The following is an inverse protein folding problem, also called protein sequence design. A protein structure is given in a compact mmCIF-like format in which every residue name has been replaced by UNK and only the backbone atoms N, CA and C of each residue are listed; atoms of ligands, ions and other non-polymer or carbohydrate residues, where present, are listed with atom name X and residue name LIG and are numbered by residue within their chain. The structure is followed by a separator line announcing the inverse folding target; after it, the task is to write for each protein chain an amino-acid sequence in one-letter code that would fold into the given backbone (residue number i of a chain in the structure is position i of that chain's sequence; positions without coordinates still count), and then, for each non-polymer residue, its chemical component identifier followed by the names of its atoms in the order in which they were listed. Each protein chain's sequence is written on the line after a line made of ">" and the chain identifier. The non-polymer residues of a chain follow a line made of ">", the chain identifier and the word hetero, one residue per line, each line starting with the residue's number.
data_IF_475160178368
#
_entry.id   IF_475160178368
#
_cell.length_a   1.000
_cell.length_b   1.000
_cell.length_c   1.000
_cell.angle_alpha   90.00
_cell.angle_beta   90.00
_cell.angle_gamma   90.00
#
_symmetry.space_group_name_H-M   'P 1'
#
loop_
_entity.id
_entity.type
_entity.pdbx_description
1 polymer ?
#
# COMPACT_ATOMS: atom_id res chain seq x y z
N UNK A 1 16.68 23.77 11.71
CA UNK A 1 15.99 22.74 12.43
C UNK A 1 15.13 21.76 11.77
N UNK A 2 15.28 21.01 11.18
CA UNK A 2 14.14 20.04 10.57
C UNK A 2 13.90 19.03 11.63
N UNK A 3 12.46 19.86 12.39
CA UNK A 3 11.95 18.99 13.34
C UNK A 3 11.70 17.39 12.66
N UNK A 4 12.09 16.11 12.84
CA UNK A 4 11.85 14.65 12.28
C UNK A 4 10.45 14.66 12.52
N UNK A 5 9.99 13.32 11.57
CA UNK A 5 8.56 13.03 11.73
C UNK A 5 8.59 12.20 12.60
N UNK A 6 6.84 12.74 13.35
CA UNK A 6 6.44 12.01 14.85
C UNK A 6 6.13 10.86 14.40
N UNK A 7 6.22 9.78 15.00
CA UNK A 7 5.98 8.44 14.65
C UNK A 7 4.71 7.98 14.05
N UNK A 8 3.85 8.48 14.68
CA UNK A 8 2.60 8.45 13.94
C UNK A 8 2.35 8.93 12.61
N UNK A 9 2.99 9.72 12.58
CA UNK A 9 2.50 10.35 11.06
C UNK A 9 3.80 9.31 9.97
N UNK A 10 4.30 8.78 10.50
CA UNK A 10 5.13 7.79 9.54
C UNK A 10 3.75 6.11 9.72
N UNK A 11 3.19 6.23 10.74
CA UNK A 11 2.29 5.29 10.68
C UNK A 11 0.73 5.32 9.51
N UNK A 12 0.49 7.35 9.09
CA UNK A 12 -0.07 7.44 8.80
C UNK A 12 0.18 7.20 7.43
N UNK A 13 1.31 7.77 6.77
CA UNK A 13 2.09 7.35 5.42
C UNK A 13 2.31 5.80 5.58
N UNK A 14 2.09 4.94 6.23
CA UNK A 14 2.25 3.27 5.49
C UNK A 14 0.97 3.18 5.58
N UNK A 15 0.08 3.45 6.50
CA UNK A 15 -1.66 3.52 6.06
C UNK A 15 -1.88 3.78 4.69
N UNK A 16 -1.45 5.21 4.68
CA UNK A 16 -2.00 5.74 2.79
C UNK A 16 -1.13 4.55 1.83
N UNK A 17 0.34 4.25 1.94
CA UNK A 17 0.66 3.39 1.05
C UNK A 17 0.21 2.10 0.86
N UNK A 18 -0.42 1.70 1.93
CA UNK A 18 -1.11 0.34 1.58
C UNK A 18 -2.32 0.22 1.12
N UNK A 19 -3.24 1.27 1.35
CA UNK A 19 -4.63 1.39 1.25
C UNK A 19 -4.92 1.39 -0.24
N UNK A 20 -4.46 1.94 -1.14
CA UNK A 20 -5.14 2.48 -2.73
C UNK A 20 -5.20 1.24 -3.29
N UNK A 21 -4.29 0.60 -4.08
CA UNK A 21 -4.65 -0.89 -4.24
C UNK A 21 -5.66 -1.00 -4.32
N UNK A 22 -5.34 -1.67 -2.96
CA UNK A 22 -6.52 -2.53 -2.23
C UNK A 22 -7.95 -2.56 -2.13
N UNK A 23 -8.22 -1.34 -1.83
CA UNK A 23 -9.52 -0.99 -1.45
C UNK A 23 -10.41 -1.28 -1.88
N UNK A 24 -10.79 -1.62 -3.32
CA UNK A 24 -11.79 -1.87 -4.42
C UNK A 24 -11.98 -3.03 -4.60
N UNK A 25 -10.24 -3.71 -5.02
CA UNK A 25 -9.93 -5.13 -5.43
C UNK A 25 -9.96 -6.28 -4.36
N UNK A 26 -9.95 -6.17 -3.01
CA UNK A 26 -9.45 -7.36 -2.36
C UNK A 26 -10.42 -8.01 -2.07
N UNK A 27 -11.81 -7.58 -1.78
CA UNK A 27 -13.23 -7.99 -1.74
C UNK A 27 -13.34 -9.38 -3.09
N UNK A 28 -12.81 -8.55 -3.98
CA UNK A 28 -13.13 -9.78 -4.97
C UNK A 28 -11.88 -11.16 -5.03
N UNK A 29 -10.42 -10.52 -4.80
CA UNK A 29 -9.93 -11.48 -4.52
C UNK A 29 -9.70 -12.37 -3.80
N UNK A 30 -10.39 -11.77 -2.48
CA UNK A 30 -10.16 -12.95 -1.59
C UNK A 30 -11.76 -13.74 -1.25
N UNK A 31 -12.39 -13.33 -1.56
CA UNK A 31 -13.99 -13.98 -2.03
C UNK A 31 -13.81 -15.11 -2.80
N UNK A 32 -13.09 -14.83 -4.20
CA UNK A 32 -12.82 -15.94 -5.04
C UNK A 32 -11.83 -16.62 -4.65
N UNK A 33 -11.31 -16.80 -3.67
CA UNK A 33 -10.65 -17.56 -3.03
C UNK A 33 -10.87 -18.32 -2.07
N UNK A 34 -11.55 -18.01 -1.19
CA UNK A 34 -12.31 -18.27 0.45
C UNK A 34 -13.93 -17.89 0.49
N UNK A 35 -14.35 -17.69 0.07
CA UNK A 35 -15.94 -17.64 -0.39
C UNK A 35 -16.57 -16.61 0.88
N UNK A 36 -16.74 -17.08 1.75
CA UNK A 36 -17.60 -16.14 2.94
C UNK A 36 -16.64 -15.91 3.98
N UNK A 37 -15.21 -17.18 3.88
CA UNK A 37 -14.07 -16.66 4.98
C UNK A 37 -13.19 -16.06 4.47
N UNK A 38 -13.12 -15.22 3.62
CA UNK A 38 -12.66 -14.31 2.79
C UNK A 38 -12.15 -13.02 3.88
N UNK A 39 -13.24 -12.79 5.08
CA UNK A 39 -12.71 -11.70 5.72
C UNK A 39 -11.47 -12.39 6.53
N UNK A 40 -11.54 -13.19 6.95
CA UNK A 40 -10.64 -14.14 7.81
C UNK A 40 -9.27 -14.26 6.89
N UNK A 41 -9.01 -14.81 5.67
CA UNK A 41 -7.71 -14.77 5.17
C UNK A 41 -7.25 -13.29 5.22
N UNK A 42 -8.22 -12.04 4.84
CA UNK A 42 -7.71 -10.82 5.31
C UNK A 42 -6.87 -10.58 6.55
N UNK A 43 -7.80 -11.36 7.88
CA UNK A 43 -7.03 -10.80 9.04
C UNK A 43 -5.78 -11.81 8.75
N UNK A 44 -5.85 -13.08 9.02
CA UNK A 44 -4.74 -13.92 8.27
C UNK A 44 -3.35 -13.24 7.74
N UNK A 45 -3.62 -12.58 6.46
CA UNK A 45 -2.79 -11.97 5.62
C UNK A 45 -2.28 -10.76 6.54
N UNK A 46 -3.23 -10.22 7.45
CA UNK A 46 -3.16 -8.97 8.25
C UNK A 46 -1.88 -9.20 9.21
N UNK A 47 -2.35 -10.20 10.10
CA UNK A 47 -1.17 -11.11 11.02
C UNK A 47 0.03 -10.67 10.73
N UNK A 48 0.25 -11.44 9.29
CA UNK A 48 1.77 -11.70 8.44
C UNK A 48 1.99 -10.43 8.33
N UNK A 49 1.48 -9.71 7.98
CA UNK A 49 2.11 -7.76 7.20
C UNK A 49 2.08 -7.48 8.07
N UNK A 50 1.62 -7.29 9.21
CA UNK A 50 2.07 -6.55 10.79
C UNK A 50 3.12 -7.10 11.28
N UNK A 51 3.46 -8.48 11.66
CA UNK A 51 4.73 -8.73 11.64
C UNK A 51 5.67 -8.45 10.82
N UNK A 52 5.81 -8.51 9.33
CA UNK A 52 6.73 -8.00 8.92
C UNK A 52 7.17 -6.42 8.46
N UNK A 53 6.04 -5.64 8.96
CA UNK A 53 5.67 -4.41 8.50
C UNK A 53 6.57 -3.96 10.03
N UNK A 54 6.25 -4.44 11.22
CA UNK A 54 7.11 -4.41 12.57
C UNK A 54 8.41 -4.42 12.34
N UNK A 55 8.92 -5.23 11.88
CA UNK A 55 10.20 -5.83 11.29
C UNK A 55 10.77 -5.05 10.72
N UNK A 56 10.34 -4.32 9.24
CA UNK A 56 11.05 -3.62 8.20
C UNK A 56 10.99 -2.08 8.96
N UNK A 57 9.83 -1.54 10.14
CA UNK A 57 9.57 -0.41 10.85
C UNK A 57 11.45 -0.02 11.94
N UNK A 58 11.06 -1.62 12.38
CA UNK A 58 12.50 -2.04 14.06
C UNK A 58 13.97 -2.20 12.98
N UNK A 59 14.28 -2.26 11.49
CA UNK A 59 15.01 -1.99 10.30
C UNK A 59 15.11 -0.74 10.39
N UNK A 60 14.43 -0.03 9.93
CA UNK A 60 14.59 1.74 9.82
C UNK A 60 15.11 2.66 11.04
N UNK A 61 14.78 2.08 12.28
CA UNK A 61 15.30 2.61 13.21
C UNK A 61 16.53 2.34 13.99
N UNK A 62 17.37 1.83 13.06
CA UNK A 62 18.91 0.61 13.97
C UNK A 62 19.54 1.79 13.77
N UNK A 63 20.12 2.96 13.13
CA UNK A 63 20.29 4.50 13.73
C UNK A 63 20.01 5.18 12.91
N UNK A 64 20.09 6.68 13.11
CA UNK A 64 19.66 7.99 12.98
C UNK A 64 20.23 8.24 11.79
N UNK A 65 19.06 8.41 10.76
CA UNK A 65 18.97 8.60 9.23
C UNK A 65 19.71 7.77 8.55
N UNK A 66 18.78 6.27 9.47
CA UNK A 66 18.90 5.02 8.10
C UNK A 66 18.49 5.17 6.61
N UNK A 67 19.56 4.75 6.21
CA UNK A 67 19.13 4.51 4.65
C UNK A 67 19.62 3.01 4.20
N UNK A 68 19.11 2.66 3.38
CA UNK A 68 18.59 0.72 3.18
C UNK A 68 19.71 1.13 1.87
N UNK A 69 20.42 1.69 1.31
CA UNK A 69 21.47 1.81 0.07
C UNK A 69 22.39 1.87 1.11
N UNK A 70 22.74 3.05 1.90
CA UNK A 70 24.20 3.12 2.60
C UNK A 70 24.51 2.17 3.76
N UNK A 71 23.29 1.49 4.31
CA UNK A 71 23.44 0.37 5.35
C UNK A 71 23.73 -1.01 4.50
N UNK A 72 23.43 -0.94 3.75
CA UNK A 72 23.74 -2.14 2.75
C UNK A 72 24.92 -2.16 2.18
N UNK A 73 25.68 -0.62 1.61
CA UNK A 73 27.21 -0.61 1.13
C UNK A 73 27.89 -0.72 1.83
N UNK A 74 27.31 -0.46 3.27
CA UNK A 74 28.78 -0.74 4.37
C UNK A 74 28.74 -1.85 5.13
N UNK A 75 27.79 -2.64 5.15
CA UNK A 75 27.43 -4.38 5.53
C UNK A 75 28.10 -4.93 4.46
N UNK A 76 27.72 -5.47 2.98
CA UNK A 76 27.49 -5.92 1.67
C UNK A 76 28.37 -5.62 0.88
N UNK A 77 29.31 -4.44 0.94
CA UNK A 77 29.83 -3.74 -0.25
C UNK A 77 29.28 -2.97 -1.10
N UNK A 78 29.97 -1.70 -1.88
CA UNK A 78 29.16 -0.53 -2.66
C UNK A 78 28.49 -1.22 -3.34
N UNK A 79 28.39 -2.55 -4.45
CA UNK A 79 27.70 -2.77 -5.35
C UNK A 79 26.41 -3.53 -4.81
N UNK A 80 26.46 -4.16 -3.79
CA UNK A 80 24.99 -4.48 -2.58
C UNK A 80 23.92 -3.69 -2.68
N UNK A 81 24.58 -2.35 -1.98
CA UNK A 81 23.87 -0.67 -2.09
C UNK A 81 23.09 -1.02 -3.11
N UNK A 82 24.47 -0.28 -4.19
CA UNK A 82 23.69 0.02 -5.51
C UNK A 82 22.45 -1.02 -6.04
N UNK A 83 22.69 -2.36 -6.16
CA UNK A 83 21.89 -3.34 -6.79
C UNK A 83 20.43 -3.17 -5.68
N UNK A 84 20.65 -2.86 -4.15
CA UNK A 84 19.40 -2.78 -3.52
C UNK A 84 18.58 -1.74 -3.75
N UNK A 85 19.04 -0.48 -3.84
CA UNK A 85 18.73 0.77 -3.85
C UNK A 85 18.13 0.67 -5.71
N UNK A 86 18.55 -0.02 -6.78
CA UNK A 86 18.10 -0.20 -8.27
C UNK A 86 17.00 -0.72 -8.06
N UNK A 87 16.38 -2.27 -7.02
CA UNK A 87 15.89 -3.21 -7.07
C UNK A 87 14.04 -2.33 -6.55
N UNK A 88 14.64 -1.44 -5.30
CA UNK A 88 13.41 -1.23 -5.05
C UNK A 88 13.16 0.15 -5.65
N UNK A 89 13.78 0.87 -6.23
CA UNK A 89 13.38 1.73 -7.53
C UNK A 89 12.56 1.26 -8.37
N UNK A 90 13.06 0.48 -8.60
CA UNK A 90 12.16 -0.16 -10.24
C UNK A 90 10.62 -0.54 -9.43
N UNK A 91 10.77 -1.57 -8.34
CA UNK A 91 9.61 -1.99 -7.54
C UNK A 91 8.44 -0.66 -7.45
N UNK A 92 9.23 0.38 -6.66
CA UNK A 92 8.25 1.07 -6.15
C UNK A 92 7.69 1.92 -7.67
N UNK A 93 8.52 2.13 -8.53
CA UNK A 93 8.27 2.73 -10.11
C UNK A 93 7.27 1.90 -11.04
N UNK A 94 6.90 0.54 -10.81
CA UNK A 94 6.34 -0.41 -11.23
C UNK A 94 4.78 -0.52 -10.42
N UNK A 95 4.92 -0.48 -9.21
CA UNK A 95 3.55 0.00 -8.46
C UNK A 95 2.74 0.92 -8.48
N UNK A 96 4.00 2.23 -8.90
CA UNK A 96 3.49 3.69 -8.79
C UNK A 96 2.89 3.35 -10.37
N UNK A 97 3.06 2.58 -11.59
CA UNK A 97 2.50 2.60 -12.81
C UNK A 97 1.17 1.66 -12.72
N UNK A 98 1.10 0.54 -11.64
CA UNK A 98 -0.21 -0.15 -11.84
C UNK A 98 -1.38 1.06 -11.04
N UNK A 99 -0.64 1.37 -9.95
CA UNK A 99 -1.67 2.40 -9.11
C UNK A 99 -2.29 4.32 -10.11
N UNK A 100 -1.43 4.23 -11.22
CA UNK A 100 -1.89 5.18 -12.20
C UNK A 100 -2.88 4.69 -13.25
N UNK A 101 -2.64 3.62 -13.35
CA UNK A 101 -3.18 2.27 -14.41
C UNK A 101 -4.48 2.32 -13.62
N UNK A 102 -4.62 1.79 -12.81
CA UNK A 102 -6.09 1.15 -11.70
C UNK A 102 -6.41 2.57 -11.64
N UNK A 103 -6.14 4.19 -11.32
CA UNK A 103 -6.83 5.16 -11.63
C UNK A 103 -7.48 5.68 -12.48
N UNK A 104 -6.67 5.10 -13.98
CA UNK A 104 -7.40 5.50 -15.10
C UNK A 104 -8.40 4.29 -15.78
N UNK A 105 -8.72 3.28 -15.49
CA UNK A 105 -9.47 2.11 -15.16
C UNK A 105 -10.99 2.75 -14.74
N UNK A 106 -10.63 3.48 -13.40
CA UNK A 106 -12.03 3.39 -12.69
C UNK A 106 -12.07 4.95 -12.99
N UNK A 107 -11.31 5.71 -13.30
CA UNK A 107 -11.66 7.26 -13.89
C UNK A 107 -12.31 7.13 -15.40
N UNK A 108 -12.33 5.94 -16.35
CA UNK A 108 -12.63 6.15 -17.54
C UNK A 108 -14.49 5.36 -17.39
N UNK A 109 -14.23 4.69 -16.06
CA UNK A 109 -15.91 3.73 -16.14
C UNK A 109 -16.71 5.04 -15.17
N UNK A 110 -16.29 5.86 -14.33
CA UNK A 110 -16.88 6.79 -13.36
C UNK A 110 -17.03 8.06 -13.53
N UNK A 111 -16.22 8.27 -14.14
CA UNK A 111 -15.80 10.46 -13.79
C UNK A 111 -15.49 10.53 -15.44
N UNK A 112 -14.97 10.09 -16.05
CA UNK A 112 -14.46 10.22 -17.68
C UNK A 112 -14.49 9.73 -18.59
N UNK A 113 -15.89 9.14 -18.85
CA UNK A 113 -15.78 7.76 -19.62
C UNK A 113 -15.80 8.55 -21.66
N UNK A 114 -15.77 9.99 -21.62
CA UNK A 114 -15.48 10.54 -23.39
C UNK A 114 -14.22 10.54 -23.07
N UNK A 115 -13.38 11.00 -21.94
CA UNK A 115 -12.23 11.13 -22.20
C UNK A 115 -11.05 9.84 -22.43
N UNK A 116 -9.70 9.89 -23.03
CA UNK A 116 -8.73 8.94 -23.54
C UNK A 116 -7.86 8.06 -21.89
N UNK A 117 -8.55 7.21 -21.55
CA UNK A 117 -7.35 7.11 -20.56
C UNK A 117 -6.11 7.58 -20.13
N UNK A 118 -5.00 7.69 -21.59
CA UNK A 118 -3.63 8.23 -21.45
C UNK A 118 -3.56 9.72 -20.97
N UNK A 119 -4.91 10.33 -21.17
CA UNK A 119 -5.04 11.77 -20.72
C UNK A 119 -5.22 11.75 -19.05
N UNK A 120 -6.05 10.92 -19.01
CA UNK A 120 -6.65 11.07 -17.33
C UNK A 120 -5.24 10.87 -16.30
N UNK A 121 -4.83 9.66 -16.86
CA UNK A 121 -3.56 8.85 -16.14
C UNK A 121 -2.37 9.73 -16.71
N UNK A 122 -2.05 10.88 -17.65
CA UNK A 122 -0.88 11.92 -17.92
C UNK A 122 -1.39 12.86 -16.55
N UNK A 123 -3.03 13.22 -16.67
CA UNK A 123 -2.94 14.48 -15.56
C UNK A 123 -2.82 13.53 -13.76
N UNK A 124 -2.88 12.29 -13.98
CA UNK A 124 -2.40 11.76 -11.89
C UNK A 124 -1.22 11.70 -12.06
N UNK A 125 -0.48 11.42 -13.20
CA UNK A 125 1.25 11.40 -13.14
C UNK A 125 2.05 12.77 -12.66
N UNK A 126 1.25 13.41 -13.34
CA UNK A 126 1.87 15.31 -13.44
C UNK A 126 1.60 15.70 -11.81
N UNK A 127 0.58 15.46 -11.48
CA UNK A 127 0.09 15.58 -10.00
C UNK A 127 1.25 15.00 -8.77
N UNK A 128 1.38 13.34 -9.14
CA UNK A 128 2.08 12.58 -8.88
C UNK A 128 3.65 13.33 -8.44
N UNK A 129 4.31 13.34 -9.70
CA UNK A 129 5.29 13.61 -10.06
C UNK A 129 5.40 14.99 -9.46
N UNK A 130 4.80 16.51 -9.55
CA UNK A 130 4.79 16.90 -8.54
C UNK A 130 4.69 16.81 -6.87
N UNK A 131 4.07 16.14 -6.37
CA UNK A 131 4.10 15.34 -4.95
C UNK A 131 5.62 14.77 -4.45
N UNK A 132 6.06 13.77 -5.45
CA UNK A 132 7.17 13.63 -5.30
C UNK A 132 8.13 14.35 -5.58
N UNK A 133 8.20 15.52 -5.54
CA UNK A 133 9.39 17.07 -5.22
C UNK A 133 9.66 17.48 -4.00
N UNK A 134 7.88 17.21 -3.07
CA UNK A 134 7.35 17.75 -1.79
C UNK A 134 8.77 17.14 -0.79
N UNK A 135 8.81 17.63 0.56
CA UNK A 135 9.00 17.54 1.25
C UNK A 135 8.61 16.58 1.89
N UNK A 136 9.34 15.22 2.56
CA UNK A 136 8.50 14.24 3.30
C UNK A 136 7.70 14.63 4.12
N UNK A 137 7.80 15.50 4.77
CA UNK A 137 7.41 16.31 6.03
C UNK A 137 5.70 16.75 5.56
N UNK A 138 5.87 17.53 4.04
CA UNK A 138 4.40 17.82 3.47
C UNK A 138 3.59 16.50 3.07
N UNK A 139 4.32 15.63 2.55
CA UNK A 139 3.41 13.83 2.41
C UNK A 139 2.82 13.67 3.75
N UNK A 140 3.73 13.43 4.87
CA UNK A 140 3.29 13.25 6.17
C UNK A 140 1.93 13.96 6.55
N UNK A 141 2.18 15.13 6.73
CA UNK A 141 1.06 16.22 7.63
C UNK A 141 -0.46 15.78 6.27
N UNK A 142 0.11 15.48 4.88
CA UNK A 142 -1.14 15.45 4.21
C UNK A 142 -1.43 13.98 4.34
N UNK A 143 -0.62 12.84 4.95
CA UNK A 143 -1.03 11.30 4.97
C UNK A 143 -1.85 10.95 6.45
N UNK A 144 -1.75 11.86 7.61
CA UNK A 144 -2.63 12.41 8.46
C UNK A 144 -3.56 12.70 8.32
N UNK A 145 -4.32 13.95 7.11
CA UNK A 145 -5.53 14.43 7.46
C UNK A 145 -6.21 13.09 6.51
N UNK A 146 -5.96 12.82 5.59
CA UNK A 146 -6.14 11.76 4.14
C UNK A 146 -6.43 10.47 5.50
N UNK A 147 -5.36 9.79 6.40
CA UNK A 147 -5.94 8.99 7.47
C UNK A 147 -7.23 9.01 8.26
N UNK A 148 -7.59 10.18 8.77
CA UNK A 148 -8.43 10.72 9.26
C UNK A 148 -9.66 10.54 8.60
N UNK A 149 -9.36 11.10 7.60
CA UNK A 149 -10.79 11.43 6.51
C UNK A 149 -11.43 9.82 6.12
N UNK A 150 -10.36 9.09 5.78
CA UNK A 150 -10.68 7.27 5.38
C UNK A 150 -10.70 7.21 6.61
N UNK A 151 -10.80 6.93 7.43
CA UNK A 151 -11.25 6.05 8.73
C UNK A 151 -12.82 6.78 9.13
N UNK A 152 -12.92 7.78 9.14
CA UNK A 152 -14.06 8.49 9.20
C UNK A 152 -14.94 8.28 8.21
N UNK A 153 -14.55 8.03 6.82
CA UNK A 153 -15.66 7.56 6.19
C UNK A 153 -15.81 6.40 6.07
N UNK A 154 -15.17 5.52 5.89
CA UNK A 154 -15.22 4.26 6.45
C UNK A 154 -16.08 3.64 7.42
N UNK A 155 -15.37 3.79 8.94
CA UNK A 155 -16.56 3.94 9.81
C UNK A 155 -17.96 4.23 9.36
N UNK A 156 -18.60 5.96 9.02
CA UNK A 156 -19.41 6.01 8.28
C UNK A 156 -20.31 5.12 7.00
N UNK A 157 -19.36 4.58 6.37
CA UNK A 157 -19.75 3.42 5.00
C UNK A 157 -19.90 2.05 5.87
N UNK A 158 -19.35 1.55 6.91
CA UNK A 158 -19.64 0.54 7.79
C UNK A 158 -21.20 0.53 8.51
N UNK A 159 -21.26 1.96 8.90
CA UNK A 159 -22.83 1.81 9.67
C UNK A 159 -23.90 1.65 8.80
N UNK A 160 -23.47 2.99 7.27
CA UNK A 160 -24.29 2.80 6.86
C UNK A 160 -24.63 1.32 6.03
N UNK A 161 -23.38 0.28 5.65
CA UNK A 161 -23.22 -0.83 4.72
C UNK A 161 -24.03 -2.24 6.16
N UNK A 162 -23.89 -1.55 7.49
CA UNK A 162 -24.96 -2.41 8.14
C UNK A 162 -26.48 -2.63 8.68
N UNK A 163 -26.73 -1.41 7.48
CA UNK A 163 -28.06 -0.92 7.09
C UNK A 163 -28.29 -1.76 5.96
N UNK A 164 -29.34 -2.60 5.85
CA UNK A 164 -29.55 -3.45 5.04
C UNK A 164 -28.45 -4.56 4.59
N UNK A 165 -27.78 -4.98 5.53
CA UNK A 165 -27.33 -6.38 5.72
C UNK A 165 -28.23 -7.30 6.06
N UNK A 166 -27.72 -8.41 5.45
CA UNK A 166 -28.13 -9.76 6.02
C UNK A 166 -27.12 -10.64 6.30
N UNK A 167 -27.24 -11.72 7.46
CA UNK A 167 -26.65 -12.70 8.07
C UNK A 167 -26.63 -13.83 7.16
N UNK A 168 -27.23 -14.09 6.47
CA UNK A 168 -26.74 -15.24 5.45
C UNK A 168 -25.48 -15.40 4.85
N UNK A 169 -24.69 -14.58 4.75
CA UNK A 169 -23.27 -14.57 4.31
C UNK A 169 -22.09 -14.28 5.20
N UNK A 170 -23.06 -13.98 6.12
CA UNK A 170 -21.99 -12.88 7.29
C UNK A 170 -21.47 -13.93 8.34
N UNK A 171 -21.45 -15.20 8.39
CA UNK A 171 -21.73 -16.82 8.80
C UNK A 171 -20.53 -17.26 8.47
N UNK A 172 -19.59 -17.55 9.92
CA UNK A 172 -18.29 -18.20 8.94
C UNK A 172 -18.86 -19.70 8.44
N UNK A 173 -18.95 -19.54 6.87
CA UNK A 173 -18.96 -20.99 6.15
C UNK A 173 -17.74 -21.20 6.03
N UNK A 174 -16.76 -22.19 6.29
CA UNK A 174 -15.68 -22.12 5.25
C UNK A 174 -15.69 -23.67 3.84
N UNK A 175 -17.10 -22.67 3.15
CA UNK A 175 -17.66 -23.10 2.26
C UNK A 175 -16.19 -23.40 0.56
N UNK A 176 -15.15 -23.59 1.26
CA UNK A 176 -14.13 -24.11 0.22
C UNK A 176 -12.84 -24.25 0.84
N UNK A 177 -13.69 -25.13 2.44
CA UNK A 177 -12.39 -25.38 3.33
C UNK A 177 -11.12 -24.52 3.76
N UNK A 178 -10.25 -25.47 4.79
CA UNK A 178 -9.10 -24.68 5.15
C UNK A 178 -7.83 -24.25 3.95
N UNK A 179 -7.94 -24.95 2.60
CA UNK A 179 -7.21 -24.66 1.71
C UNK A 179 -7.62 -23.04 1.09
N UNK A 180 -9.14 -22.99 0.79
CA UNK A 180 -9.69 -21.72 0.23
C UNK A 180 -9.12 -20.62 1.37
N UNK A 181 -9.40 -20.94 2.53
CA UNK A 181 -8.93 -19.98 3.52
C UNK A 181 -7.46 -19.29 3.59
N UNK A 182 -6.25 -20.25 3.33
CA UNK A 182 -5.11 -20.18 2.77
C UNK A 182 -4.65 -19.71 1.21
N UNK A 183 -5.03 -20.02 0.50
CA UNK A 183 -5.46 -19.25 -0.81
C UNK A 183 -5.59 -17.99 -0.89
N UNK A 184 -6.72 -17.43 0.03
CA UNK A 184 -7.12 -16.18 0.16
C UNK A 184 -5.99 -15.58 0.97
N UNK A 185 -5.01 -15.71 1.51
CA UNK A 185 -4.10 -15.09 2.15
C UNK A 185 -3.27 -14.59 0.95
N UNK A 186 -2.73 -15.27 -0.03
CA UNK A 186 -1.99 -14.40 -0.96
C UNK A 186 -2.52 -13.29 -1.61
N UNK A 187 -3.88 -13.16 -2.47
CA UNK A 187 -4.37 -11.81 -2.44
C UNK A 187 -4.48 -10.89 -1.25
N UNK A 188 -4.81 -11.19 -0.29
CA UNK A 188 -4.62 -10.07 0.99
C UNK A 188 -3.00 -9.80 1.44
N UNK A 189 -1.99 -10.88 1.08
CA UNK A 189 -1.16 -10.16 1.27
C UNK A 189 -0.63 -9.22 0.37
N UNK A 190 -0.73 -9.40 -0.53
CA UNK A 190 -0.41 -8.35 -1.87
C UNK A 190 -0.53 -7.15 -1.68
N UNK A 191 -2.33 -7.23 -1.30
CA UNK A 191 -3.38 -5.99 -1.09
C UNK A 191 -2.85 -5.52 -0.27
N UNK A 192 -1.67 -5.92 0.62
CA UNK A 192 -1.58 -5.48 2.18
C UNK A 192 0.23 -4.63 1.78
N UNK A 193 1.05 -5.18 0.42
CA UNK A 193 2.13 -4.63 -0.15
C UNK A 193 1.91 -2.87 0.23
N UNK A 194 2.91 -2.39 0.30
CA UNK A 194 3.58 -0.94 0.71
C UNK A 194 4.03 -0.37 1.93
N UNK A 195 4.14 -1.06 2.79
CA UNK A 195 4.48 -0.76 4.17
C UNK A 195 6.02 -0.67 4.05
N UNK A 196 6.77 -1.41 3.66
CA UNK A 196 8.06 -1.12 2.89
C UNK A 196 8.58 0.35 2.27
N UNK A 197 8.15 1.38 2.27
CA UNK A 197 8.29 2.67 1.93
C UNK A 197 8.74 3.00 3.33
N UNK A 198 8.71 2.43 4.25
CA UNK A 198 8.86 3.11 5.86
C UNK A 198 10.92 2.64 6.14
N UNK A 199 11.29 1.79 5.04
CA UNK A 199 12.65 1.92 4.86
C UNK A 199 13.44 2.93 4.30
N UNK A 200 13.08 3.76 3.44
CA UNK A 200 13.51 4.65 2.80
C UNK A 200 12.69 6.14 3.80
N UNK A 201 11.34 6.02 4.28
CA UNK A 201 10.84 7.57 4.87
C UNK A 201 11.00 7.30 6.06
N UNK A 202 10.99 6.76 6.52
CA UNK A 202 11.64 6.30 8.52
C UNK A 202 13.23 7.06 8.29
N UNK A 203 13.69 7.00 8.04
CA UNK A 203 15.30 7.88 7.71
C UNK A 203 14.48 9.27 8.20
N UNK A 204 13.37 9.70 7.96
CA UNK A 204 13.03 11.33 8.84
C UNK A 204 12.51 11.08 9.23
N UNK A 205 12.41 10.18 10.73
CA UNK A 205 11.53 9.87 11.57
C UNK A 205 12.46 10.60 12.63
N UNK A 206 11.92 11.33 13.86
CA UNK A 206 12.56 11.95 14.82
C UNK A 206 13.34 10.32 15.96
N UNK A 207 13.72 9.56 15.14
CA UNK A 207 14.67 8.57 16.00
C UNK A 207 14.14 7.90 16.86
N UNK A 208 12.74 6.62 16.66
CA UNK A 208 12.37 6.07 18.14
C UNK A 208 12.48 4.59 17.89
N UNK A 209 12.44 4.37 19.16
CA UNK A 209 12.32 2.71 19.18
C UNK A 209 11.25 1.85 18.77
N UNK A 210 9.99 3.09 18.88
CA UNK A 210 8.61 2.55 18.57
C UNK A 210 8.13 2.77 17.21
N UNK A 211 9.50 3.08 16.33
CA UNK A 211 8.48 3.18 14.53
C UNK A 211 8.45 1.54 14.13
N UNK A 212 8.72 0.63 14.69
CA UNK A 212 8.05 -0.74 14.25
C UNK A 212 7.07 -0.59 14.58
N UNK A 213 6.72 -0.48 15.73
CA UNK A 213 4.87 -0.03 16.59
C UNK A 213 4.23 0.44 15.59
N UNK A 214 4.45 1.70 15.33
CA UNK A 214 3.69 2.90 14.48
C UNK A 214 3.59 2.40 12.83
N UNK A 215 4.71 1.51 12.20
CA UNK A 215 4.39 0.74 11.23
C UNK A 215 3.29 -0.15 11.08
N UNK A 216 3.18 -1.45 11.87
CA UNK A 216 2.63 -2.06 12.47
C UNK A 216 1.18 -1.66 12.60
N UNK A 217 1.09 -0.64 13.08
CA UNK A 217 -0.25 0.02 13.29
C UNK A 217 -0.83 0.29 12.28
N UNK A 218 -0.35 1.45 11.61
CA UNK A 218 -0.31 1.68 10.54
C UNK A 218 -1.26 0.95 9.23
N UNK A 219 -0.31 -0.43 9.25
CA UNK A 219 -0.55 -1.81 8.66
C UNK A 219 -2.18 -2.32 9.40
N UNK A 220 -2.36 -2.00 10.87
CA UNK A 220 -3.23 -2.34 11.27
C UNK A 220 -4.50 -1.86 10.87
N UNK A 221 -4.48 -0.49 10.56
CA UNK A 221 -5.54 0.20 10.37
C UNK A 221 -5.89 0.24 8.87
N UNK A 222 -4.84 -0.51 8.08
CA UNK A 222 -5.52 -0.65 6.82
C UNK A 222 -6.25 -2.39 6.68
N UNK A 223 -5.53 -3.28 7.15
CA UNK A 223 -6.58 -4.41 7.62
C UNK A 223 -7.68 -4.42 8.00
N UNK A 224 -7.77 -3.54 9.15
CA UNK A 224 -9.07 -2.86 9.62
C UNK A 224 -10.48 -2.48 8.89
N UNK A 225 -9.80 -1.66 8.13
CA UNK A 225 -10.41 -1.35 6.74
C UNK A 225 -10.97 -2.20 5.77
N UNK A 226 -9.61 -3.15 4.84
CA UNK A 226 -10.26 -4.21 4.23
C UNK A 226 -11.00 -5.04 5.00
N UNK A 227 -10.64 -5.95 5.72
CA UNK A 227 -11.68 -7.02 6.68
C UNK A 227 -13.13 -6.37 7.04
N UNK A 228 -13.40 -4.82 6.73
CA UNK A 228 -14.57 -4.46 6.70
C UNK A 228 -14.97 -4.32 5.82
N UNK A 229 -14.56 -3.55 4.49
CA UNK A 229 -14.87 -3.82 3.51
C UNK A 229 -15.38 -4.94 2.99
N UNK A 230 -14.80 -6.23 2.81
CA UNK A 230 -15.05 -7.24 3.00
C UNK A 230 -16.32 -8.15 3.36
N UNK A 231 -16.54 -7.92 4.54
CA UNK A 231 -17.61 -8.19 5.36
C UNK A 231 -18.84 -7.17 4.77
N UNK A 232 -18.75 -6.02 4.73
CA UNK A 232 -19.70 -5.40 3.80
C UNK A 232 -20.26 -5.43 2.42
N UNK A 233 -19.23 -6.03 1.65
CA UNK A 233 -19.41 -6.75 0.32
C UNK A 233 -20.19 -8.22 0.98
N UNK A 234 -20.22 -8.76 1.79
CA UNK A 234 -20.52 -10.31 1.64
C UNK A 234 -21.83 -10.21 2.82
N UNK A 235 -22.40 -8.67 3.44
CA UNK A 235 -23.59 -8.37 4.00
C UNK A 235 -24.37 -8.47 2.94
N UNK A 236 -24.11 -7.80 1.66
CA UNK A 236 -24.91 -7.44 0.58
C UNK A 236 -25.11 -8.46 -0.55
N UNK A 237 -24.18 -8.78 -0.78
CA UNK A 237 -23.93 -9.92 -2.11
C UNK A 237 -23.68 -11.68 -1.79
N UNK A 238 -23.74 -12.56 -2.75
CA UNK A 238 -23.21 -13.65 -2.26
C UNK A 238 -22.22 -13.74 -3.02
N UNK A 239 -21.22 -14.42 -2.10
CA UNK A 239 -19.56 -14.45 -2.70
C UNK A 239 -19.30 -14.86 -4.66
N UNK A 240 -20.15 -15.65 -5.06
CA UNK A 240 -19.96 -15.68 -6.19
C UNK A 240 -20.08 -14.92 -7.08
N UNK A 241 -21.14 -13.31 -6.86
CA UNK A 241 -21.36 -12.05 -7.28
C UNK A 241 -20.28 -11.55 -7.35
N UNK A 242 -19.52 -11.48 -5.78
CA UNK A 242 -18.61 -10.55 -5.65
C UNK A 242 -17.42 -11.13 -6.35
N UNK A 243 -16.80 -12.48 -6.47
CA UNK A 243 -15.95 -12.91 -7.17
C UNK A 243 -15.92 -12.47 -8.58
N UNK A 244 -17.03 -12.05 -9.26
CA UNK A 244 -16.92 -12.17 -10.41
C UNK A 244 -17.47 -10.35 -10.53
N UNK A 245 -17.30 -9.56 -9.38
CA UNK A 245 -17.11 -7.52 -9.66
C UNK A 245 -16.47 -7.11 -10.09
N UNK A 246 -15.86 -6.32 -10.66
CA UNK A 246 -14.66 -5.75 -10.78
C UNK A 246 -14.37 -4.59 -9.66
N UNK A 247 -15.37 -3.87 -9.26
CA UNK A 247 -15.37 -2.83 -7.70
C UNK A 247 -16.76 -2.84 -6.88
N UNK A 248 -16.37 -4.22 -6.15
CA UNK A 248 -17.52 -4.94 -5.73
C UNK A 248 -18.17 -3.69 -4.37
N UNK A 249 -17.21 -3.47 -3.56
CA UNK A 249 -17.26 -1.87 -2.56
C UNK A 249 -18.22 -1.04 -3.10
N UNK A 250 -18.09 -0.47 -4.05
CA UNK A 250 -18.74 0.40 -5.02
C UNK A 250 -20.06 0.20 -5.09
N UNK A 251 -20.46 -1.50 -5.46
CA UNK A 251 -21.83 -1.58 -5.92
C UNK A 251 -22.54 -1.89 -4.26
N UNK A 252 -21.90 -2.14 -3.51
CA UNK A 252 -22.51 -1.92 -1.81
C UNK A 252 -22.87 -0.52 -1.89
N UNK A 253 -22.02 0.39 -1.99
CA UNK A 253 -22.48 1.89 -2.29
C UNK A 253 -23.36 2.59 -2.41
N UNK A 254 -23.71 1.48 -3.84
CA UNK A 254 -24.85 1.99 -4.71
C UNK A 254 -26.01 1.53 -4.62
N UNK A 255 -26.22 0.30 -4.13
CA UNK A 255 -27.24 -0.06 -3.51
C UNK A 255 -27.90 0.29 -2.38
N UNK A 256 -26.91 0.94 -1.63
CA UNK A 256 -27.24 2.15 -0.29
C UNK A 256 -28.13 3.12 -0.53
N UNK A 257 -29.67 3.04 -0.68
CA UNK A 257 -30.57 4.15 -0.69
C UNK A 257 -30.56 4.83 0.55
N UNK A 258 -30.09 5.66 1.26
CA UNK A 258 -29.95 6.31 2.13
C UNK A 258 -31.51 6.67 2.47
N UNK A 259 -31.96 6.42 3.64
CA UNK A 259 -33.23 6.96 4.15
C UNK A 259 -33.11 8.78 4.55
N UNK A 260 -31.79 9.04 4.99
CA UNK A 260 -31.46 10.49 4.95
C UNK A 260 -30.70 11.42 3.74
N UNK A 261 -32.00 11.83 3.09
CA UNK A 261 -32.24 12.63 2.15
C UNK A 261 -30.31 13.59 1.75
N UNK A 262 -29.95 13.25 2.70
CA UNK A 262 -28.47 14.21 2.78
C UNK A 262 -27.40 13.67 2.16
N UNK A 263 -27.41 12.37 1.65
CA UNK A 263 -26.15 11.51 0.90
C UNK A 263 -27.08 10.88 -0.18
N UNK A 264 -27.12 11.88 -1.35
CA UNK A 264 -28.17 11.22 -2.58
C UNK A 264 -27.13 10.50 -3.53
N UNK A 265 -25.79 10.09 -3.60
CA UNK A 265 -24.79 9.21 -4.01
C UNK A 265 -23.69 8.64 -3.51
N UNK A 266 -23.94 7.73 -2.25
CA UNK A 266 -22.79 7.37 -1.64
C UNK A 266 -22.01 6.97 -1.83
N UNK A 267 -21.90 5.99 -3.15
CA UNK A 267 -20.95 5.72 -4.44
C UNK A 267 -19.62 6.99 -4.69
N UNK A 268 -20.32 8.42 -4.95
CA UNK A 268 -19.55 9.39 -5.13
C UNK A 268 -18.94 9.56 -4.11
N UNK A 269 -18.93 9.30 -2.69
CA UNK A 269 -18.02 10.30 -2.12
C UNK A 269 -17.37 8.75 -1.57
N UNK A 270 -17.30 7.27 -1.71
CA UNK A 270 -16.49 6.22 -1.55
C UNK A 270 -14.94 6.13 -2.66
N UNK A 271 -15.95 6.68 -4.06
CA UNK A 271 -14.88 7.16 -5.15
C UNK A 271 -14.41 8.66 -4.96
N UNK A 272 -14.75 9.11 -4.48
CA UNK A 272 -14.00 10.78 -4.27
C UNK A 272 -12.67 10.18 -3.59
N UNK A 273 -13.10 9.41 -2.01
CA UNK A 273 -11.77 8.84 -1.18
C UNK A 273 -11.11 8.07 -1.74
N UNK A 274 -11.32 7.05 -2.53
CA UNK A 274 -10.42 6.14 -3.50
C UNK A 274 -9.59 6.94 -4.35
N UNK A 275 -9.88 8.16 -4.85
CA UNK A 275 -9.08 8.30 -5.52
C UNK A 275 -7.87 9.21 -4.88
N UNK A 276 -8.14 9.45 -3.71
CA UNK A 276 -7.30 10.69 -2.83
C UNK A 276 -6.14 9.21 -2.18
N UNK A 277 -7.00 7.92 -2.12
CA UNK A 277 -6.01 6.87 -1.65
C UNK A 277 -5.14 6.14 -2.74
N UNK A 278 -5.34 6.01 -3.65
CA UNK A 278 -4.54 5.94 -4.95
C UNK A 278 -3.61 6.99 -5.24
N UNK A 279 -4.09 7.89 -5.17
CA UNK A 279 -2.80 9.59 -5.14
C UNK A 279 -2.04 9.14 -4.31
N UNK A 280 -1.90 9.16 -2.94
CA UNK A 280 -1.20 9.15 -2.08
C UNK A 280 -0.67 8.05 -2.01
N UNK A 281 -1.23 6.56 -2.55
CA UNK A 281 -0.22 5.21 -2.70
C UNK A 281 0.72 5.77 -3.54
N UNK A 282 0.27 6.27 -4.91
CA UNK A 282 1.50 6.32 -6.35
C UNK A 282 2.39 7.46 -5.59
N UNK A 283 2.09 8.75 -4.32
CA UNK A 283 2.83 9.77 -4.62
C UNK A 283 3.88 9.21 -3.51
N UNK A 284 3.56 8.49 -2.81
CA UNK A 284 4.68 7.57 -2.05
C UNK A 284 5.55 6.98 -2.38
N UNK A 285 4.69 6.04 -3.28
CA UNK A 285 5.84 5.05 -3.74
C UNK A 285 6.42 5.93 -4.91
N UNK A 286 6.03 6.58 -5.55
CA UNK A 286 6.69 7.47 -6.59
C UNK A 286 8.12 8.02 -5.80
N UNK A 287 7.75 8.52 -4.77
CA UNK A 287 9.06 9.35 -3.94
C UNK A 287 10.20 8.38 -3.16
N UNK A 288 9.64 7.43 -2.65
CA UNK A 288 10.33 6.16 -2.15
C UNK A 288 11.18 5.79 -3.58
N UNK A 289 10.57 5.40 -4.74
CA UNK A 289 11.43 5.06 -5.95
C UNK A 289 12.33 6.18 -6.20
N UNK A 290 12.18 7.03 -6.27
CA UNK A 290 13.27 8.62 -6.22
C UNK A 290 13.94 8.56 -4.96
N UNK A 291 13.65 8.71 -4.22
CA UNK A 291 15.07 8.36 -2.91
C UNK A 291 16.00 6.88 -3.33
N UNK A 292 15.05 5.90 -3.56
CA UNK A 292 16.18 4.44 -3.79
C UNK A 292 16.72 5.24 -4.77
N UNK A 293 16.41 5.53 -5.88
CA UNK A 293 17.88 5.48 -7.11
C UNK A 293 18.15 6.60 -7.22
N UNK A 294 17.95 8.16 -6.38
CA UNK A 294 19.10 8.84 -5.76
C UNK A 294 19.84 8.52 -5.02
N UNK A 295 19.59 7.54 -3.79
CA UNK A 295 20.72 7.09 -3.16
C UNK A 295 21.55 6.13 -4.21
N UNK A 296 21.31 5.21 -4.61
CA UNK A 296 22.08 4.14 -5.72
C UNK A 296 23.32 4.50 -6.96
N UNK A 297 22.34 5.48 -7.31
CA UNK A 297 23.34 6.61 -8.53
C UNK A 297 23.82 7.62 -7.71
N UNK A 298 23.91 8.13 -6.74
CA UNK A 298 24.37 9.27 -6.16
C UNK A 298 23.64 10.82 -6.37
N UNK A 299 22.56 10.40 -7.32
CA UNK A 299 21.96 11.97 -7.90
C UNK A 299 21.48 12.84 -7.02
N UNK A 300 22.06 14.10 -7.54
CA UNK A 300 21.56 15.27 -6.50
C UNK A 300 20.35 15.79 -6.89
N UNK A 301 20.18 15.86 -8.07
CA UNK A 301 19.19 16.84 -8.47
C UNK A 301 17.61 16.20 -8.80
N UNK A 302 17.07 16.01 -7.21
CA UNK A 302 15.59 15.17 -7.73
C UNK A 302 14.56 15.66 -8.15
N UNK A 303 14.76 17.54 -8.41
CA UNK A 303 13.47 17.24 -9.03
C UNK A 303 13.50 16.91 -10.59
N UNK A 304 14.77 17.23 -11.20
CA UNK A 304 14.81 16.46 -12.37
C UNK A 304 14.68 15.43 -12.83
N UNK A 305 14.93 14.46 -11.88
CA UNK A 305 15.29 12.76 -11.31
C UNK A 305 13.42 12.67 -11.55
N UNK A 306 12.63 13.39 -10.75
CA UNK A 306 11.29 13.59 -10.40
C UNK A 306 10.66 13.68 -12.00
N UNK A 307 10.87 14.35 -12.82
CA UNK A 307 10.28 14.79 -14.39
C UNK A 307 10.79 13.90 -15.07
N UNK A 308 12.19 13.01 -15.58
CA UNK A 308 12.55 12.28 -15.93
C UNK A 308 11.60 10.78 -16.10
N UNK A 309 11.04 10.46 -14.20
CA UNK A 309 11.39 9.36 -14.33
C UNK A 309 9.40 9.32 -14.39
N UNK A 310 9.12 9.80 -14.26
CA UNK A 310 7.38 9.93 -14.17
C UNK A 310 6.59 9.94 -16.08
N UNK A 311 7.84 9.93 -17.22
CA UNK A 311 7.36 9.37 -18.34
C UNK A 311 7.48 8.26 -18.59
N UNK A 312 8.53 7.18 -18.16
CA UNK A 312 8.62 6.43 -18.51
C UNK A 312 7.41 5.52 -17.23
N UNK A 313 7.36 5.81 -16.24
CA UNK A 313 6.21 5.57 -15.50
C UNK A 313 4.77 5.50 -15.85
N UNK A 314 4.52 6.60 -16.28
CA UNK A 314 3.39 6.83 -17.54
C UNK A 314 3.00 6.03 -18.56
N UNK A 315 4.06 5.67 -19.45
CA UNK A 315 4.17 5.17 -20.57
C UNK A 315 3.75 3.61 -20.17
N UNK A 316 4.24 3.32 -18.90
CA UNK A 316 4.78 1.73 -18.64
C UNK A 316 2.84 1.26 -17.83
N UNK A 317 2.37 2.13 -17.38
CA UNK A 317 0.81 2.48 -17.12
C UNK A 317 -0.12 1.98 -18.08
N UNK A 318 0.12 2.51 -19.60
CA UNK A 318 -0.59 2.06 -20.47
C UNK A 318 -0.54 1.12 -21.35
N UNK A 319 0.86 0.51 -21.26
CA UNK A 319 1.26 -0.96 -21.75
C UNK A 319 0.08 -2.11 -21.44
N UNK A 320 -0.94 -2.06 -20.26
CA UNK A 320 -1.62 -3.60 -19.76
C UNK A 320 -2.73 -3.24 -20.82
N UNK A 321 -3.08 -4.20 -21.45
CA UNK A 321 -4.12 -3.77 -22.41
C UNK A 321 -5.83 -3.93 -21.41
N UNK A 322 -5.67 -4.55 -20.24
CA UNK A 322 -6.78 -4.56 -19.66
C UNK A 322 -6.84 -4.83 -18.29
N UNK A 323 -8.07 -4.92 -17.33
CA UNK A 323 -7.68 -4.95 -16.19
C UNK A 323 -6.80 -6.46 -16.08
N UNK A 324 -7.32 -7.14 -16.81
CA UNK A 324 -6.42 -8.85 -16.07
C UNK A 324 -5.38 -8.98 -16.14
N UNK A 325 -4.84 -8.12 -16.94
CA UNK A 325 -3.27 -7.83 -17.59
C UNK A 325 -2.51 -6.67 -16.48
N UNK A 326 -3.43 -6.26 -15.75
CA UNK A 326 -2.67 -5.34 -14.70
C UNK A 326 -2.71 -6.52 -13.39
N UNK A 327 -3.65 -7.23 -13.04
CA UNK A 327 -3.75 -8.36 -11.98
C UNK A 327 -2.94 -9.49 -12.26
N UNK A 328 -2.09 -9.78 -13.88
CA UNK A 328 -1.24 -10.28 -13.90
C UNK A 328 0.44 -9.87 -13.20
N UNK A 329 0.40 -8.57 -13.61
CA UNK A 329 1.58 -7.68 -13.43
C UNK A 329 1.49 -7.59 -12.02
N UNK A 330 0.24 -7.05 -11.17
CA UNK A 330 0.48 -7.12 -9.63
C UNK A 330 0.69 -8.66 -9.43
N UNK A 331 0.47 -9.39 -9.72
CA UNK A 331 0.84 -10.72 -8.88
C UNK A 331 2.25 -11.16 -9.29
N UNK A 332 2.79 -10.65 -10.39
CA UNK A 332 4.38 -10.75 -10.71
C UNK A 332 4.97 -9.71 -9.78
N UNK A 333 4.52 -9.05 -9.42
CA UNK A 333 5.11 -7.74 -8.76
C UNK A 333 5.26 -8.56 -7.21
N UNK A 334 4.23 -9.54 -6.75
CA UNK A 334 3.96 -9.75 -5.32
C UNK A 334 5.68 -10.51 -4.64
N UNK A 335 5.44 -11.41 -5.88
CA UNK A 335 6.74 -11.85 -4.93
C UNK A 335 8.25 -11.57 -5.03
N UNK A 336 8.69 -10.37 -5.91
CA UNK A 336 10.06 -9.23 -5.43
C UNK A 336 9.16 -8.60 -4.30
N UNK A 337 8.20 -7.85 -4.19
CA UNK A 337 7.93 -7.14 -2.92
C UNK A 337 7.46 -7.80 -2.04
N UNK A 338 7.45 -9.11 -1.56
CA UNK A 338 7.30 -9.83 -0.18
C UNK A 338 8.77 -10.07 -0.09
N UNK A 339 9.95 -10.51 -0.91
CA UNK A 339 10.78 -10.42 -1.02
C UNK A 339 12.16 -9.26 -0.48
N UNK A 340 11.40 -8.05 -1.24
CA UNK A 340 11.98 -6.85 -0.67
C UNK A 340 11.68 -6.35 0.70
N UNK A 341 10.32 -6.66 1.20
CA UNK A 341 9.66 -5.88 2.35
C UNK A 341 9.73 -6.95 3.58
N UNK A 342 10.13 -8.31 3.61
CA UNK A 342 10.59 -9.18 4.59
C UNK A 342 11.94 -9.56 4.10
N UNK A 343 12.43 -10.16 3.43
CA UNK A 343 13.80 -10.74 3.01
C UNK A 343 15.17 -9.37 3.44
N UNK A 344 14.79 -8.23 3.02
CA UNK A 344 15.67 -7.37 3.30
C UNK A 344 15.36 -7.12 4.50
N UNK A 345 14.98 -6.72 4.91
CA UNK A 345 14.58 -6.50 6.71
C UNK A 345 15.37 -6.97 7.53
N UNK A 346 15.14 -8.61 7.35
CA UNK A 346 15.81 -10.01 7.98
C UNK A 346 16.72 -9.81 7.82
N UNK A 347 17.65 -9.58 6.75
CA UNK A 347 19.33 -9.81 6.31
C UNK A 347 19.61 -8.39 6.82
N UNK A 348 18.89 -7.18 7.10
CA UNK A 348 19.83 -6.30 7.81
C UNK A 348 19.44 -6.51 9.17
N UNK A 349 19.00 -7.07 10.09
CA UNK A 349 18.89 -7.29 11.59
C UNK A 349 19.77 -8.54 11.81
N UNK A 350 19.86 -9.61 11.34
CA UNK A 350 20.89 -10.87 10.68
C UNK A 350 22.39 -9.84 10.82
N UNK A 351 22.28 -9.24 9.73
CA UNK A 351 23.97 -8.93 9.94
C UNK A 351 24.44 -7.92 10.66
N UNK A 352 23.42 -6.70 11.15
CA UNK A 352 23.45 -6.16 12.29
C UNK A 352 24.12 -7.14 13.55
N UNK A 353 23.29 -8.09 14.02
CA UNK A 353 23.76 -8.76 15.34
C UNK A 353 24.78 -9.23 15.38
N UNK A 354 25.14 -10.10 13.95
CA UNK A 354 26.47 -10.65 13.80
C UNK A 354 27.52 -9.62 14.10
N UNK A 355 27.40 -8.52 13.45
CA UNK A 355 28.39 -7.65 13.86
C UNK A 355 28.85 -7.05 15.15
N UNK A 356 27.47 -7.09 15.97
CA UNK A 356 27.84 -6.67 17.56
C UNK A 356 28.46 -7.73 18.14
N UNK A 357 28.01 -9.07 18.06
CA UNK A 357 28.52 -10.07 18.52
C UNK A 357 29.98 -10.12 18.29
N UNK A 358 30.70 -9.86 17.17
CA UNK A 358 31.70 -9.80 17.13
C UNK A 358 32.91 -8.76 18.04
N UNK A 359 32.27 -7.70 18.21
CA UNK A 359 32.67 -6.39 18.66
C UNK A 359 32.61 -6.86 20.16
N UNK A 360 31.42 -7.49 20.64
CA UNK A 360 31.51 -7.94 22.22
C UNK A 360 32.55 -8.68 22.34
N UNK A 361 32.58 -10.04 21.96
CA UNK A 361 33.27 -11.20 21.69
C UNK A 361 34.87 -10.66 21.44
N UNK A 362 35.32 -9.53 20.88
CA UNK A 362 36.67 -9.37 20.29
C UNK A 362 37.17 -8.08 21.37
N UNK A 363 36.30 -8.11 22.77
CA UNK A 363 36.81 -7.08 23.39
C UNK A 363 37.19 -7.78 25.16
N UNK A 364 37.00 -9.29 24.83
CA UNK A 364 37.33 -9.89 26.30
C UNK A 364 38.58 -11.21 25.69
N UNK A 365 39.11 -10.35 25.19
CA UNK A 365 40.88 -10.87 24.68
C UNK A 365 41.91 -9.55 25.06
#
# INVERSE_FOLDING_TARGET
>A
MDQGLRPHQIGGLVFNAVLGVGVLTIARGTTAAAGTAAWLSVLLAGGLAMAAAWLAGRTAALWPGFNPVVGAATLWGPWAGRLLGMAYSLYFLVLTSIALRLFGEFAAVFLLPRTPMAVTVAALAAVVAWAGRLRVAALAGLSDVIAFIVLFTTLLFLLIAAYGATTENLTLHLSRGWSGLVAGVGPGLFSLLGFEVVLFLGAHAAYPPSLGRWTAAGVAGAVLFYAASVLACLGHFSPTFIAQQTWPLLNVARAQRLPLRVVEQPEVLLAALWLWAVFSTAAIAYGAGLLALAQATRWERRPLLALLLIVPVWGLSLLPPNLQAVEGWSHALAGPGVLLAVGVPVLFLASHRLRQRRKDGGAVR
#
